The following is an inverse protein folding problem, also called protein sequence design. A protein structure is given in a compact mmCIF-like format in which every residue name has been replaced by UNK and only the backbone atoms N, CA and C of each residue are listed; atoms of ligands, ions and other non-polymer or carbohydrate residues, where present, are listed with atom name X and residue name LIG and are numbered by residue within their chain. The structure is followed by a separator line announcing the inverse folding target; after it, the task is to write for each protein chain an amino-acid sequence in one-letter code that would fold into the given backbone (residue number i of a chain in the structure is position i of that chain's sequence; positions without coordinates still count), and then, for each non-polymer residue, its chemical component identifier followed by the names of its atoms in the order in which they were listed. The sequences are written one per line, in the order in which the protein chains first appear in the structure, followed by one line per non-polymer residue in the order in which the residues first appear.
data_IF_186736435461
#
_entry.id   IF_186736435461
#
_cell.length_a   1.000
_cell.length_b   1.000
_cell.length_c   1.000
_cell.angle_alpha   90.00
_cell.angle_beta   90.00
_cell.angle_gamma   90.00
#
_symmetry.space_group_name_H-M   'P 1'
#
loop_
_entity.id
_entity.type
_entity.pdbx_description
1 polymer ?
#
# COMPACT_ATOMS: atom_id res chain seq x y z
N UNK A 1 4.66 5.05 -18.84
CA UNK A 1 5.17 3.17 -18.03
C UNK A 1 2.89 3.22 -18.11
N UNK A 2 3.36 2.14 -18.70
CA UNK A 2 1.82 1.21 -18.99
C UNK A 2 1.64 0.41 -17.40
N UNK A 3 0.37 0.28 -17.39
CA UNK A 3 -0.44 -0.19 -16.20
C UNK A 3 0.23 -2.06 -15.79
N UNK A 4 0.47 -2.19 -17.12
CA UNK A 4 1.13 -3.73 -17.44
C UNK A 4 2.74 -3.74 -17.12
N UNK A 5 3.84 -2.93 -17.01
CA UNK A 5 4.71 -2.64 -16.68
C UNK A 5 4.67 -2.60 -15.11
N UNK A 6 4.14 -1.85 -15.04
CA UNK A 6 3.92 -1.42 -13.08
C UNK A 6 3.72 -2.97 -12.12
N UNK A 7 2.89 -3.85 -12.75
CA UNK A 7 2.84 -5.10 -12.12
C UNK A 7 4.01 -6.29 -12.48
N UNK A 8 4.40 -5.95 -13.59
CA UNK A 8 5.74 -6.94 -14.09
C UNK A 8 6.68 -6.46 -12.76
N UNK A 9 7.36 -5.17 -12.75
CA UNK A 9 8.28 -4.43 -11.58
C UNK A 9 8.04 -4.70 -10.55
N UNK A 10 6.65 -4.97 -9.45
CA UNK A 10 6.41 -5.45 -8.54
C UNK A 10 6.83 -7.10 -8.45
N UNK A 11 6.46 -8.05 -9.19
CA UNK A 11 6.33 -9.23 -9.28
C UNK A 11 8.02 -9.69 -9.26
N UNK A 12 8.88 -8.91 -10.07
CA UNK A 12 10.29 -8.98 -10.23
C UNK A 12 10.78 -8.83 -9.44
N UNK A 13 10.73 -7.60 -8.63
CA UNK A 13 11.13 -7.00 -6.75
C UNK A 13 10.74 -8.26 -5.99
N UNK A 14 9.51 -8.90 -5.58
CA UNK A 14 9.14 -9.99 -4.87
C UNK A 14 10.07 -11.42 -5.01
N UNK A 15 10.10 -12.30 -6.25
CA UNK A 15 10.98 -12.97 -6.64
C UNK A 15 12.44 -12.57 -6.35
N UNK A 16 12.93 -11.32 -6.13
CA UNK A 16 14.32 -11.17 -5.96
C UNK A 16 15.04 -12.01 -4.72
N UNK A 17 14.21 -12.22 -4.03
CA UNK A 17 14.98 -12.99 -2.67
C UNK A 17 16.15 -12.23 -2.31
N UNK A 18 15.58 -12.16 -0.93
CA UNK A 18 16.47 -11.44 0.67
C UNK A 18 16.91 -10.05 -0.15
N UNK A 19 16.61 -8.94 -0.19
CA UNK A 19 16.80 -7.75 -0.69
C UNK A 19 16.87 -7.06 0.55
N UNK A 20 17.88 -5.99 0.95
CA UNK A 20 18.12 -5.99 2.08
C UNK A 20 17.10 -4.43 2.63
N UNK A 21 16.70 -4.21 3.97
CA UNK A 21 16.17 -3.54 4.43
C UNK A 21 16.28 -1.78 3.59
N UNK A 22 16.79 -2.06 2.87
CA UNK A 22 17.23 -0.62 2.22
C UNK A 22 16.60 -0.56 0.75
N UNK A 23 16.40 -1.96 0.43
CA UNK A 23 15.39 -1.75 -1.02
C UNK A 23 13.85 -1.36 -0.92
N UNK A 24 13.72 0.01 -1.57
CA UNK A 24 12.69 1.27 -2.07
C UNK A 24 11.99 0.70 -2.77
N UNK A 25 10.85 0.54 -2.77
CA UNK A 25 10.06 0.57 -3.94
C UNK A 25 9.16 1.26 -4.14
N UNK A 26 9.15 1.57 -5.24
CA UNK A 26 7.75 3.16 -5.63
C UNK A 26 6.37 2.54 -6.19
N UNK A 27 5.43 2.53 -5.36
CA UNK A 27 4.14 2.17 -5.55
C UNK A 27 3.48 3.21 -5.63
N UNK A 28 1.97 2.81 -6.72
CA UNK A 28 1.32 3.40 -6.82
C UNK A 28 0.47 3.70 -5.32
N UNK A 29 -0.30 5.29 -5.31
CA UNK A 29 -0.92 5.64 -4.04
C UNK A 29 -2.35 4.81 -3.85
N UNK A 30 -2.69 3.91 -3.36
CA UNK A 30 -3.95 2.71 -3.64
C UNK A 30 -5.14 3.57 -2.68
N UNK A 31 -5.33 5.09 -2.71
CA UNK A 31 -6.04 5.90 -2.13
C UNK A 31 -7.51 5.80 -3.27
N UNK A 32 -8.90 5.46 -2.46
CA UNK A 32 -9.76 5.58 -3.76
C UNK A 32 -10.45 6.75 -4.70
N UNK A 33 -9.31 7.94 -5.04
CA UNK A 33 -9.18 9.02 -6.05
C UNK A 33 -8.87 8.20 -7.16
N UNK A 34 -9.68 7.99 -8.52
CA UNK A 34 -9.65 8.15 -9.84
C UNK A 34 -8.40 8.65 -10.53
N UNK A 35 -8.17 9.78 -10.22
CA UNK A 35 -7.19 10.61 -10.83
C UNK A 35 -5.50 10.80 -9.82
N UNK A 36 -5.66 10.05 -9.21
CA UNK A 36 -4.77 9.69 -8.24
C UNK A 36 -3.39 9.11 -8.69
N UNK A 37 -2.08 10.18 -9.08
CA UNK A 37 -0.66 9.41 -9.25
C UNK A 37 0.13 9.43 -8.58
N UNK A 38 0.01 10.05 -7.26
CA UNK A 38 0.99 10.07 -6.45
C UNK A 38 1.37 8.72 -5.86
N UNK A 39 2.58 8.71 -6.19
CA UNK A 39 3.70 7.51 -5.37
C UNK A 39 4.20 7.63 -3.89
N UNK A 40 3.76 6.25 -3.43
CA UNK A 40 4.32 5.58 -2.22
C UNK A 40 5.37 4.96 -1.95
N UNK A 41 6.81 5.47 -1.39
CA UNK A 41 7.83 4.52 -0.95
C UNK A 41 7.74 3.84 -0.23
N UNK A 42 7.77 2.47 -0.25
CA UNK A 42 8.21 1.69 1.03
C UNK A 42 9.22 1.12 0.94
N UNK A 43 9.80 0.38 1.65
CA UNK A 43 10.51 -1.06 2.12
C UNK A 43 9.69 -2.40 1.48
N UNK A 44 10.54 -3.67 0.86
CA UNK A 44 9.73 -4.68 1.21
C UNK A 44 9.06 -4.96 2.86
N UNK A 45 9.99 -4.92 3.57
CA UNK A 45 9.57 -5.51 4.82
C UNK A 45 8.13 -4.81 5.16
N UNK A 46 8.02 -3.29 5.03
CA UNK A 46 6.69 -2.67 5.28
C UNK A 46 5.83 -2.78 4.41
N UNK A 47 6.10 -3.29 2.66
CA UNK A 47 4.84 -4.03 1.99
C UNK A 47 4.40 -5.02 2.37
N UNK A 48 5.26 -6.08 2.47
CA UNK A 48 4.97 -7.31 2.94
C UNK A 48 4.16 -6.99 4.42
N UNK A 49 4.04 -6.49 5.57
CA UNK A 49 3.22 -6.20 6.85
C UNK A 49 2.22 -5.54 6.04
N UNK A 50 2.39 -4.74 5.57
CA UNK A 50 1.07 -4.26 4.83
C UNK A 50 0.09 -5.22 4.05
N UNK A 51 0.28 -6.47 3.42
CA UNK A 51 -0.09 -7.02 2.76
C UNK A 51 -0.38 -8.77 3.44
N UNK A 52 -0.05 -8.51 4.56
CA UNK A 52 -0.20 -9.93 5.52
C UNK A 52 -1.95 -9.92 6.11
N UNK A 53 -2.49 -8.52 6.45
CA UNK A 53 -3.94 -8.13 6.23
C UNK A 53 -4.46 -7.74 5.03
N UNK A 54 -5.57 -8.78 4.44
CA UNK A 54 -6.25 -8.38 3.41
C UNK A 54 -7.40 -7.29 3.79
N UNK A 55 -7.51 -6.22 2.54
CA UNK A 55 -7.59 -5.26 2.54
C UNK A 55 -7.25 -3.87 3.15
N UNK A 56 -5.92 -3.92 3.57
CA UNK A 56 -4.86 -2.93 3.87
C UNK A 56 -4.47 -2.29 2.85
N UNK A 57 -4.02 -1.03 2.69
CA UNK A 57 -3.61 0.11 1.00
C UNK A 57 -2.55 0.77 1.44
N UNK A 58 -2.20 0.88 0.92
CA UNK A 58 -0.72 2.21 1.18
C UNK A 58 -1.50 3.22 -0.04
N UNK A 59 -1.51 4.08 1.17
CA UNK A 59 -1.81 5.54 0.88
C UNK A 59 -0.50 6.66 1.29
N UNK A 60 -0.65 7.68 0.14
CA UNK A 60 0.22 9.03 0.62
C UNK A 60 -0.47 9.52 2.29
N UNK A 61 0.26 10.27 3.32
CA UNK A 61 0.07 11.04 4.21
C UNK A 61 -0.82 11.97 3.49
N UNK A 62 -2.23 12.40 4.06
CA UNK A 62 -3.73 13.32 3.71
C UNK A 62 -3.87 12.80 2.56
N UNK A 63 -3.96 11.42 1.88
CA UNK A 63 -4.91 10.89 1.31
C UNK A 63 -5.94 9.81 1.86
N UNK A 64 -5.79 9.57 2.96
CA UNK A 64 -6.61 8.50 3.80
C UNK A 64 -7.76 9.37 3.78
N UNK A 65 -8.91 7.63 3.77
CA UNK A 65 -10.60 8.70 3.74
C UNK A 65 -10.80 8.63 5.12
N UNK A 66 -12.17 9.07 5.07
CA UNK A 66 -12.60 9.26 6.68
C UNK A 66 -13.62 7.67 6.71
N UNK A 67 -13.66 7.13 5.96
CA UNK A 67 -14.41 5.35 5.94
C UNK A 67 -12.78 4.33 6.63
N UNK A 68 -11.92 4.95 6.34
CA UNK A 68 -10.74 4.21 6.66
C UNK A 68 -9.98 4.42 8.10
N UNK A 69 -9.20 3.45 8.67
CA UNK A 69 -8.29 3.88 9.69
C UNK A 69 -7.41 3.56 9.70
N UNK A 70 -6.17 4.37 9.78
CA UNK A 70 -4.90 4.00 9.73
C UNK A 70 -4.18 3.09 11.33
N UNK A 71 -3.72 2.16 10.44
CA UNK A 71 -3.15 1.06 11.09
C UNK A 71 -1.66 0.94 11.69
N UNK A 72 -0.76 1.55 9.85
CA UNK A 72 0.52 2.07 10.61
C UNK A 72 0.90 3.41 9.86
N UNK A 73 1.77 4.39 10.30
CA UNK A 73 2.27 5.25 9.85
C UNK A 73 3.70 5.52 9.70
N UNK A 74 4.27 5.63 8.79
CA UNK A 74 5.88 5.69 8.26
C UNK A 74 5.99 6.66 7.03
N UNK A 75 6.22 7.69 7.76
CA UNK A 75 6.35 9.40 7.71
C UNK A 75 5.43 9.05 6.96
N UNK A 76 5.66 9.40 5.17
CA UNK A 76 4.95 10.27 3.81
C UNK A 76 4.05 9.13 3.75
N UNK A 77 3.97 7.90 3.84
CA UNK A 77 3.31 6.55 3.94
C UNK A 77 2.04 5.91 5.11
N UNK A 78 1.09 5.81 4.65
CA UNK A 78 0.20 5.15 5.79
C UNK A 78 -0.77 4.14 5.19
N UNK A 79 -0.41 3.26 6.12
CA UNK A 79 -1.06 1.80 6.08
C UNK A 79 -2.56 1.88 6.21
N UNK A 80 -3.27 1.80 5.58
CA UNK A 80 -5.02 2.31 6.23
C UNK A 80 -6.08 0.70 5.57
N UNK A 81 -6.79 0.79 6.85
CA UNK A 81 -7.70 -0.16 6.32
C UNK A 81 -9.33 0.33 6.65
N UNK A 82 -9.88 -0.41 5.60
CA UNK A 82 -11.71 0.20 6.14
C UNK A 82 -12.14 0.14 7.82
N UNK A 83 -12.27 1.12 7.72
CA UNK A 83 -13.28 1.51 9.43
C UNK A 83 -14.63 0.15 9.12
N UNK A 84 -14.01 -1.26 9.49
CA UNK A 84 -15.72 -1.70 9.51
C UNK A 84 -16.37 -1.27 9.84
N UNK A 85 -18.22 -1.15 9.24
CA UNK A 85 -18.92 -1.33 10.42
C UNK A 85 -19.20 -2.60 10.41
N UNK A 86 -19.71 -2.67 11.71
CA UNK A 86 -19.91 -3.88 12.53
C UNK A 86 -20.09 -4.91 11.59
N UNK A 87 -19.91 -6.64 11.82
CA UNK A 87 -20.34 -7.29 11.07
C UNK A 87 -21.87 -7.09 10.85
N UNK A 88 -22.43 -7.52 9.36
CA UNK A 88 -23.67 -7.21 9.30
C UNK A 88 -23.84 -9.13 9.82
N UNK A 89 -23.76 -9.53 10.80
CA UNK A 89 -24.47 -10.50 11.44
C UNK A 89 -25.95 -10.98 10.56
N UNK A 90 -25.69 -11.95 9.83
CA UNK A 90 -26.86 -12.57 8.69
C UNK A 90 -27.57 -13.67 9.95
#
# INVERSE_FOLDING_TARGET
MTRSDHSQQVNDWLQAGASSSEDVLDLLCECNEPSCTATVSTTRERYLLARDEAGQLLVAAGHEHASQRVVHAWGEVLVVAPTLAAPLIA
#
